data_IF_564045899497
#
_entry.id   IF_564045899497
#
_cell.length_a   1.000
_cell.length_b   1.000
_cell.length_c   1.000
_cell.angle_alpha   90.00
_cell.angle_beta   90.00
_cell.angle_gamma   90.00
#
_symmetry.space_group_name_H-M   'P 1'
#
loop_
_entity.id
_entity.type
_entity.pdbx_description
1 polymer ?
#
# COMPACT_ATOMS: atom_id res chain seq x y z
N UNK A 1 -9.81 -4.83 1.10
CA UNK A 1 -8.89 -3.51 0.89
C UNK A 1 -8.78 -3.41 2.24
N UNK A 2 -7.68 -4.71 3.30
CA UNK A 2 -7.73 -4.96 4.50
C UNK A 2 -6.50 -5.13 4.85
N UNK A 3 -5.41 -3.98 5.05
CA UNK A 3 -4.26 -3.50 5.32
C UNK A 3 -3.97 -1.94 5.89
N UNK A 4 -4.83 -1.74 6.65
CA UNK A 4 -4.28 -0.73 7.72
C UNK A 4 -4.16 -0.94 8.92
N UNK A 5 -3.14 -1.05 9.54
CA UNK A 5 -3.51 -2.04 11.22
C UNK A 5 -3.13 -0.47 11.68
N UNK A 6 -3.62 0.11 12.94
CA UNK A 6 -3.29 1.62 13.57
C UNK A 6 -2.77 0.58 14.87
N UNK A 7 -1.70 0.83 15.25
CA UNK A 7 -0.81 -0.04 16.42
C UNK A 7 -0.49 0.42 17.24
N UNK A 8 -0.72 2.22 17.42
CA UNK A 8 -0.87 2.56 18.59
C UNK A 8 -1.13 4.41 18.32
N UNK A 9 -1.58 4.59 19.21
CA UNK A 9 -1.91 6.61 19.01
C UNK A 9 -0.26 6.84 20.24
N UNK A 10 0.36 7.40 19.59
CA UNK A 10 1.46 8.05 20.19
C UNK A 10 1.28 9.70 21.20
N UNK A 11 0.40 10.25 20.72
CA UNK A 11 0.01 11.65 21.21
C UNK A 11 0.43 11.99 22.42
N UNK A 12 0.15 10.98 23.98
CA UNK A 12 0.60 11.37 25.31
C UNK A 12 2.27 11.30 25.18
N UNK A 13 2.88 11.21 24.05
CA UNK A 13 4.36 10.51 24.21
C UNK A 13 5.13 11.80 23.62
N UNK A 14 4.34 12.25 22.68
CA UNK A 14 4.74 13.58 21.95
C UNK A 14 4.54 15.15 22.79
N UNK A 15 3.48 14.89 23.21
CA UNK A 15 3.23 15.82 25.09
C UNK A 15 4.41 16.40 26.04
N UNK A 16 4.67 14.89 26.15
CA UNK A 16 5.93 14.91 27.17
C UNK A 16 7.32 15.53 26.64
N UNK A 17 7.18 16.12 25.49
CA UNK A 17 8.83 16.76 24.69
C UNK A 17 8.12 18.16 25.16
N UNK A 18 9.76 19.25 26.29
CA UNK A 18 8.96 20.32 26.14
C UNK A 18 9.53 21.20 24.90
N UNK A 19 8.25 21.88 25.19
CA UNK A 19 7.39 23.00 24.44
C UNK A 19 8.59 24.14 24.17
N UNK A 20 9.79 23.58 24.16
CA UNK A 20 10.94 25.10 24.43
C UNK A 20 12.22 24.88 22.96
N UNK A 21 11.84 23.77 21.96
CA UNK A 21 12.83 23.06 21.19
C UNK A 21 11.64 23.14 20.17
N UNK A 22 11.57 24.66 19.50
CA UNK A 22 10.26 24.84 18.31
C UNK A 22 10.35 23.48 17.57
N UNK A 23 9.73 22.64 16.61
CA UNK A 23 8.92 22.17 16.02
C UNK A 23 8.04 22.77 15.26
N UNK A 24 8.46 23.44 13.82
CA UNK A 24 7.14 23.75 13.62
C UNK A 24 6.07 21.99 13.19
N UNK A 25 4.92 22.83 13.65
CA UNK A 25 3.27 23.15 13.27
C UNK A 25 3.78 22.85 12.01
N UNK A 26 3.94 22.19 10.79
CA UNK A 26 3.93 22.41 9.32
C UNK A 26 2.89 22.66 8.98
N UNK A 27 2.70 24.39 8.85
CA UNK A 27 0.97 24.71 8.46
C UNK A 27 -0.01 24.71 10.05
N UNK A 28 0.76 25.26 10.99
CA UNK A 28 0.17 25.60 12.12
C UNK A 28 -1.58 24.72 12.42
N UNK A 29 -1.46 23.93 12.49
CA UNK A 29 -2.63 22.69 12.57
C UNK A 29 -2.07 21.99 13.37
N UNK A 30 -2.92 21.82 14.74
CA UNK A 30 -2.77 20.87 16.04
C UNK A 30 -3.50 19.92 15.42
N UNK A 31 -2.52 18.67 15.00
CA UNK A 31 -3.61 17.05 15.07
C UNK A 31 -3.93 16.39 16.28
N UNK A 32 -4.70 16.94 16.89
CA UNK A 32 -5.33 15.97 18.13
C UNK A 32 -5.23 15.07 18.34
N UNK A 33 -4.68 14.01 17.60
CA UNK A 33 -4.24 12.66 17.21
C UNK A 33 -3.00 12.73 16.30
N UNK A 34 -1.89 11.75 16.80
CA UNK A 34 -0.81 11.31 16.18
C UNK A 34 -0.62 10.01 16.13
N UNK A 35 -1.30 9.64 15.26
CA UNK A 35 -1.58 8.14 14.70
C UNK A 35 -0.16 7.66 13.69
N UNK A 36 0.14 6.56 14.09
CA UNK A 36 1.28 5.35 13.76
C UNK A 36 0.69 4.46 12.24
N UNK A 37 1.11 4.56 11.44
CA UNK A 37 0.20 3.75 10.73
C UNK A 37 1.77 3.07 9.80
N UNK A 38 1.25 1.97 9.67
CA UNK A 38 1.77 0.95 8.68
C UNK A 38 1.48 0.73 7.57
N UNK A 39 1.50 0.71 6.34
CA UNK A 39 0.77 0.95 5.14
C UNK A 39 1.92 0.06 4.51
N UNK A 40 1.97 -1.28 3.89
CA UNK A 40 2.72 -1.89 3.01
C UNK A 40 2.21 -1.64 1.55
N UNK A 41 2.55 -0.98 0.71
CA UNK A 41 3.87 -1.03 0.03
C UNK A 41 5.45 0.39 0.75
N UNK A 42 4.49 1.38 1.47
CA UNK A 42 4.66 2.61 1.50
C UNK A 42 5.64 2.93 3.31
N UNK A 43 5.59 2.03 4.21
CA UNK A 43 6.19 1.86 5.12
C UNK A 43 5.40 2.70 6.20
N UNK A 44 6.39 3.30 7.08
CA UNK A 44 5.58 3.71 8.88
C UNK A 44 5.12 5.21 8.34
N UNK A 45 4.31 5.59 8.52
CA UNK A 45 3.66 7.19 8.07
C UNK A 45 3.57 7.82 9.69
N UNK A 46 4.20 8.46 10.24
CA UNK A 46 4.25 9.09 11.46
C UNK A 46 3.31 10.39 11.53
N UNK A 47 1.90 10.71 11.71
CA UNK A 47 1.36 11.89 11.96
C UNK A 47 0.90 12.48 10.50
N UNK A 48 0.62 13.67 10.71
CA UNK A 48 0.28 14.63 9.42
C UNK A 48 1.17 15.00 8.32
N UNK A 49 2.37 14.47 8.74
CA UNK A 49 4.09 14.48 7.98
C UNK A 49 3.60 13.69 6.77
N UNK A 50 4.17 14.59 5.45
CA UNK A 50 3.87 14.06 4.27
C UNK A 50 4.52 12.80 3.97
N UNK A 51 3.94 11.35 3.95
CA UNK A 51 4.61 10.35 3.09
C UNK A 51 6.32 10.56 2.99
N UNK A 52 7.06 10.19 3.78
CA UNK A 52 8.49 10.37 3.33
C UNK A 52 8.93 8.90 2.20
N UNK A 53 8.82 8.82 1.19
CA UNK A 53 9.15 7.57 0.37
C UNK A 53 10.35 7.06 1.00
N UNK A 54 10.79 5.99 1.21
CA UNK A 54 11.92 5.38 1.74
C UNK A 54 12.67 5.75 -0.19
N UNK A 55 13.98 6.14 -0.46
CA UNK A 55 14.92 5.92 -1.73
C UNK A 55 15.17 4.63 -2.03
N UNK A 56 13.87 4.35 -2.73
CA UNK A 56 14.12 2.48 -3.06
C UNK A 56 13.27 2.68 -4.60
N UNK A 57 13.92 1.94 -5.45
CA UNK A 57 13.63 2.24 -6.73
C UNK A 57 11.96 1.02 -6.77
N UNK A 58 11.06 2.04 -7.42
CA UNK A 58 9.73 1.37 -7.81
C UNK A 58 9.36 0.57 -9.32
N UNK A 59 9.21 -0.27 -8.90
CA UNK A 59 9.34 -1.09 -10.98
C UNK A 59 7.52 -1.47 -11.06
N UNK A 60 7.63 -0.68 -11.93
CA UNK A 60 6.15 -0.95 -12.44
C UNK A 60 5.91 -1.70 -14.16
N UNK A 61 4.59 -2.29 -13.98
CA UNK A 61 4.08 -3.24 -15.49
C UNK A 61 3.13 -2.80 -15.79
N UNK A 62 2.40 -2.67 -16.74
CA UNK A 62 1.53 -2.08 -17.30
C UNK A 62 0.89 -4.04 -18.29
N UNK A 63 0.21 -5.03 -17.05
CA UNK A 63 0.14 -6.23 -17.93
C UNK A 63 -1.00 -6.12 -18.93
N UNK A 64 -1.24 -7.28 -20.53
CA UNK A 64 -2.00 -7.52 -21.07
C UNK A 64 -3.89 -7.18 -20.23
N UNK A 65 -4.57 -6.64 -20.83
CA UNK A 65 -6.08 -7.29 -20.76
C UNK A 65 -6.21 -8.24 -19.83
N UNK A 66 -6.82 -8.37 -18.89
CA UNK A 66 -7.58 -9.53 -18.53
C UNK A 66 -8.92 -10.13 -18.82
N UNK A 67 -9.13 -11.02 -19.55
CA UNK A 67 -10.96 -10.88 -20.31
C UNK A 67 -11.70 -12.33 -19.87
N UNK A 68 -12.71 -12.47 -19.48
CA UNK A 68 -13.67 -13.40 -18.98
C UNK A 68 -14.65 -13.82 -19.77
N UNK A 69 -14.99 -14.73 -20.04
CA UNK A 69 -15.85 -15.31 -21.16
C UNK A 69 -17.16 -15.03 -20.72
N UNK A 70 -18.16 -14.56 -19.66
CA UNK A 70 -19.49 -14.86 -19.74
C UNK A 70 -19.14 -13.25 -18.71
N UNK A 71 -20.35 -12.07 -18.92
CA UNK A 71 -20.59 -11.04 -18.59
C UNK A 71 -22.23 -11.04 -17.90
N UNK A 72 -22.38 -10.54 -16.85
CA UNK A 72 -23.73 -9.43 -16.42
C UNK A 72 -24.35 -10.10 -15.54
N UNK A 73 -25.45 -10.02 -15.28
CA UNK A 73 -25.91 -10.19 -13.61
C UNK A 73 -25.81 -12.11 -13.44
N UNK A 74 -26.12 -13.01 -15.16
CA UNK A 74 -26.42 -14.22 -14.32
C UNK A 74 -24.77 -14.91 -13.99
N UNK A 75 -23.71 -14.19 -14.84
CA UNK A 75 -22.42 -14.58 -14.41
C UNK A 75 -21.97 -14.01 -13.03
N UNK A 76 -22.10 -12.73 -12.65
CA UNK A 76 -21.78 -12.36 -11.42
C UNK A 76 -22.87 -13.24 -10.17
N UNK A 77 -24.10 -13.81 -10.46
CA UNK A 77 -24.87 -14.44 -9.46
C UNK A 77 -23.86 -15.70 -8.96
N UNK A 78 -23.32 -16.34 -10.51
CA UNK A 78 -22.37 -17.77 -10.22
C UNK A 78 -21.26 -17.72 -9.53
N UNK A 79 -21.15 -18.08 -7.73
CA UNK A 79 -20.05 -17.92 -7.10
C UNK A 79 -19.59 -18.74 -7.39
N UNK A 80 -19.30 -20.13 -8.17
CA UNK A 80 -18.31 -20.50 -8.57
C UNK A 80 -17.35 -20.22 -9.66
N UNK A 81 -18.43 -19.31 -10.79
CA UNK A 81 -17.48 -18.69 -11.46
C UNK A 81 -16.93 -17.34 -11.25
N UNK A 82 -17.27 -16.57 -10.00
CA UNK A 82 -16.70 -15.54 -9.64
C UNK A 82 -15.42 -15.84 -9.25
N UNK A 83 -15.58 -17.07 -8.46
CA UNK A 83 -13.76 -17.38 -7.96
C UNK A 83 -13.13 -18.02 -8.90
N UNK A 84 -13.81 -18.50 -9.75
CA UNK A 84 -12.82 -18.93 -11.17
C UNK A 84 -12.03 -17.38 -11.56
N UNK A 85 -13.08 -16.42 -11.98
CA UNK A 85 -12.74 -15.32 -12.30
C UNK A 85 -11.11 -14.58 -11.53
N UNK A 86 -11.49 -14.68 -9.57
CA UNK A 86 -10.80 -14.21 -9.45
C UNK A 86 -9.60 -14.87 -9.25
N UNK A 87 -9.30 -16.33 -9.37
CA UNK A 87 -8.63 -17.08 -9.47
C UNK A 87 -7.36 -16.60 -10.69
N UNK A 88 -7.84 -16.55 -11.85
CA UNK A 88 -7.75 -16.26 -12.81
C UNK A 88 -6.71 -15.07 -12.59
N UNK A 89 -7.58 -13.56 -12.32
CA UNK A 89 -6.65 -12.93 -12.13
C UNK A 89 -5.70 -12.65 -10.85
N UNK A 90 -5.61 -12.96 -9.85
CA UNK A 90 -4.65 -13.72 -9.06
C UNK A 90 -3.27 -14.64 -9.51
N UNK A 91 -3.81 -15.65 -10.01
CA UNK A 91 -2.54 -16.95 -10.74
C UNK A 91 -2.18 -15.50 -11.78
N UNK A 92 -2.46 -14.52 -12.77
CA UNK A 92 -2.18 -14.01 -13.79
C UNK A 92 -0.54 -12.83 -12.90
N UNK A 93 -1.70 -12.01 -11.93
CA UNK A 93 -0.84 -11.34 -11.21
C UNK A 93 0.16 -11.72 -10.47
N UNK A 94 0.24 -12.60 -10.09
CA UNK A 94 1.39 -13.51 -9.23
C UNK A 94 2.18 -13.70 -10.36
N UNK A 95 1.96 -14.19 -11.33
CA UNK A 95 2.61 -14.86 -12.18
C UNK A 95 3.74 -13.50 -13.49
N UNK A 96 2.91 -12.44 -13.06
CA UNK A 96 3.61 -11.18 -13.76
C UNK A 96 4.50 -10.00 -12.96
N UNK A 97 4.08 -10.31 -11.51
CA UNK A 97 5.07 -10.00 -10.36
C UNK A 97 6.21 -10.60 -10.25
N UNK A 98 5.97 -11.87 -10.34
CA UNK A 98 7.47 -12.71 -10.00
C UNK A 98 8.45 -12.73 -11.35
N UNK A 99 7.67 -12.11 -12.97
CA UNK A 99 8.45 -12.23 -13.87
C UNK A 99 9.06 -11.36 -13.82
N UNK A 100 8.44 -9.59 -13.00
CA UNK A 100 9.13 -8.43 -12.66
C UNK A 100 10.44 -8.60 -11.69
N UNK A 101 9.85 -9.08 -11.01
CA UNK A 101 11.46 -9.45 -9.96
C UNK A 101 12.63 -10.48 -10.35
N UNK A 102 12.64 -11.40 -11.41
CA UNK A 102 13.38 -11.78 -11.89
C UNK A 102 13.82 -10.54 -12.93
N UNK A 103 13.54 -9.94 -13.32
CA UNK A 103 13.62 -9.10 -14.40
C UNK A 103 15.01 -7.87 -13.94
N UNK A 104 14.31 -7.56 -12.70
CA UNK A 104 14.81 -6.36 -11.94
C UNK A 104 16.33 -7.01 -11.41
N UNK A 105 16.04 -8.66 -10.76
CA UNK A 105 17.05 -8.84 -9.68
C UNK A 105 18.53 -8.93 -10.72
N UNK A 106 18.48 -9.73 -12.11
CA UNK A 106 19.06 -9.45 -13.38
C UNK A 106 19.52 -7.96 -13.90
N UNK A 107 18.98 -6.77 -14.05
CA UNK A 107 19.05 -5.65 -13.80
C UNK A 107 20.07 -5.00 -13.14
N UNK A 108 19.87 -5.08 -11.60
CA UNK A 108 20.94 -5.42 -10.80
C UNK A 108 21.61 -5.61 -10.67
N UNK A 109 22.29 -7.17 -11.17
CA UNK A 109 23.22 -7.82 -11.34
C UNK A 109 24.18 -7.66 -12.16
N UNK A 110 24.42 -6.67 -13.43
CA UNK A 110 24.86 -6.32 -14.28
C UNK A 110 25.21 -4.74 -13.54
#
# INVERSE_FOLDING_TARGET
HDTLIVIADCYKVVQQRPRSGGWPWLLGIDPEVFPIYLGLPWGLGIGPLPNIPLPVPIYTRVCPPIVFERYGREAASDRYYVNKCYELVVCQMQQELDNLIKLTAQTNSL
#
